data_IF_855372006518
#
_entry.id   IF_855372006518
#
_cell.length_a   1.000
_cell.length_b   1.000
_cell.length_c   1.000
_cell.angle_alpha   90.00
_cell.angle_beta   90.00
_cell.angle_gamma   90.00
#
_symmetry.space_group_name_H-M   'P 1'
#
loop_
_entity.id
_entity.type
_entity.pdbx_description
1 polymer ?
#
# COMPACT_ATOMS: atom_id res chain seq x y z
N UNK A 1 27.95 -4.74 18.28
CA UNK A 1 28.19 -3.79 17.66
C UNK A 1 28.41 -4.20 16.47
N UNK A 2 27.27 -3.84 15.38
CA UNK A 2 27.33 -4.12 14.22
C UNK A 2 28.54 -3.19 13.22
N UNK A 3 29.61 -3.82 12.98
CA UNK A 3 30.92 -3.47 12.48
C UNK A 3 30.61 -2.68 10.99
N UNK A 4 29.68 -3.12 10.41
CA UNK A 4 28.60 -3.11 8.82
C UNK A 4 28.18 -1.68 8.47
N UNK A 5 29.08 -0.59 7.46
CA UNK A 5 28.41 0.67 7.30
C UNK A 5 27.07 0.28 6.40
N UNK A 6 26.30 -0.10 6.59
CA UNK A 6 24.89 0.04 6.27
C UNK A 6 23.92 1.14 6.58
N UNK A 7 23.34 2.38 5.10
CA UNK A 7 22.52 3.22 5.64
C UNK A 7 21.40 2.50 6.14
N UNK A 8 21.60 3.03 7.27
CA UNK A 8 20.46 2.13 8.52
C UNK A 8 19.15 3.89 8.31
N UNK A 9 17.86 3.31 8.01
CA UNK A 9 16.54 3.44 7.83
C UNK A 9 16.22 3.80 9.18
N UNK A 10 16.45 3.63 10.65
CA UNK A 10 15.83 3.40 11.67
C UNK A 10 17.05 4.68 12.93
N UNK A 11 17.83 4.88 12.25
CA UNK A 11 19.54 5.18 13.27
C UNK A 11 20.19 4.01 13.51
N UNK A 12 21.22 4.59 14.63
CA UNK A 12 22.18 3.33 14.72
C UNK A 12 21.99 2.22 15.54
N UNK A 13 21.22 2.16 16.15
CA UNK A 13 20.76 1.51 17.63
C UNK A 13 19.81 0.97 17.94
N UNK A 14 19.23 -0.52 16.18
CA UNK A 14 18.19 -0.99 16.32
C UNK A 14 18.46 -2.45 16.84
N UNK A 15 17.47 -2.91 17.34
CA UNK A 15 17.49 -4.00 17.30
C UNK A 15 17.56 -5.15 16.50
N UNK A 16 18.58 -6.18 17.30
CA UNK A 16 18.70 -7.55 16.45
C UNK A 16 17.31 -8.58 15.99
N UNK A 17 16.80 -8.67 14.93
CA UNK A 17 15.42 -9.57 14.41
C UNK A 17 16.10 -11.06 14.61
N UNK A 18 16.03 -11.82 15.45
CA UNK A 18 16.38 -13.26 15.31
C UNK A 18 15.43 -14.47 14.75
N UNK A 19 14.16 -14.04 15.28
CA UNK A 19 13.03 -14.75 14.81
C UNK A 19 11.62 -14.17 14.60
N UNK A 20 10.69 -14.81 14.08
CA UNK A 20 9.60 -14.37 13.54
C UNK A 20 8.24 -16.04 13.67
N UNK A 21 7.31 -15.49 14.53
CA UNK A 21 6.26 -16.64 15.10
C UNK A 21 4.84 -16.07 14.62
N UNK A 22 4.13 -16.06 13.55
CA UNK A 22 2.90 -15.93 13.71
C UNK A 22 2.58 -14.16 13.41
N UNK A 23 1.86 -13.39 15.01
CA UNK A 23 2.31 -12.38 14.32
C UNK A 23 3.27 -11.50 15.30
N UNK A 24 4.40 -12.31 15.94
CA UNK A 24 5.19 -11.96 16.96
C UNK A 24 6.93 -12.10 15.87
N UNK A 25 7.71 -10.70 16.68
CA UNK A 25 8.93 -10.57 16.18
C UNK A 25 10.04 -10.77 17.51
N UNK A 26 10.76 -12.00 17.73
CA UNK A 26 12.04 -12.05 18.95
C UNK A 26 13.36 -11.59 18.74
N UNK A 27 13.81 -10.68 19.18
CA UNK A 27 14.76 -10.25 18.87
C UNK A 27 16.05 -11.11 19.57
N UNK A 28 17.30 -10.95 19.48
CA UNK A 28 18.82 -11.52 20.24
C UNK A 28 19.13 -11.21 21.55
N UNK A 29 17.71 -10.48 21.93
CA UNK A 29 18.16 -10.77 23.83
C UNK A 29 16.58 -11.43 24.28
N UNK A 30 16.16 -12.12 23.28
CA UNK A 30 15.10 -12.56 23.92
C UNK A 30 13.85 -11.80 23.75
N UNK A 31 13.72 -10.95 23.57
CA UNK A 31 12.40 -9.49 23.61
C UNK A 31 11.85 -10.03 22.61
N UNK A 32 10.11 -10.10 22.91
CA UNK A 32 9.33 -10.02 22.40
C UNK A 32 8.61 -9.08 21.61
N UNK A 33 8.40 -8.84 20.46
CA UNK A 33 7.40 -7.67 19.82
C UNK A 33 5.87 -8.31 19.19
N UNK A 34 4.93 -7.79 19.09
CA UNK A 34 4.04 -7.86 18.36
C UNK A 34 3.95 -6.65 16.92
N UNK A 35 4.22 -7.63 16.55
CA UNK A 35 4.09 -6.46 15.14
C UNK A 35 2.41 -6.81 14.47
N UNK A 36 1.74 -5.04 15.01
CA UNK A 36 0.54 -4.75 14.53
C UNK A 36 0.98 -3.96 13.68
N UNK A 37 2.12 -3.89 13.11
CA UNK A 37 2.10 -2.70 11.28
C UNK A 37 2.54 -4.54 10.61
N UNK A 38 3.04 -5.25 10.92
CA UNK A 38 3.08 -6.47 9.69
C UNK A 38 4.18 -5.41 8.49
N UNK A 39 5.35 -4.96 9.42
CA UNK A 39 6.35 -4.54 9.18
C UNK A 39 6.14 -3.39 8.38
N UNK A 40 5.92 -3.22 6.85
CA UNK A 40 5.49 -2.11 6.46
C UNK A 40 4.12 -2.26 5.83
N UNK A 41 2.98 -2.88 6.21
CA UNK A 41 2.08 -3.47 6.20
C UNK A 41 1.82 -4.24 5.01
N UNK A 42 3.23 -5.54 5.05
CA UNK A 42 3.62 -6.62 3.90
C UNK A 42 3.15 -7.79 4.03
N UNK A 43 3.18 -8.10 5.94
CA UNK A 43 3.36 -9.53 6.43
C UNK A 43 1.71 -9.62 6.42
N UNK A 44 1.16 -10.20 5.79
CA UNK A 44 -0.23 -10.92 5.80
C UNK A 44 -0.31 -12.19 6.58
N UNK A 45 0.01 -13.15 6.08
CA UNK A 45 -0.20 -14.83 6.40
C UNK A 45 0.86 -14.85 8.03
N UNK A 46 1.39 -14.02 8.49
CA UNK A 46 2.31 -14.13 9.66
C UNK A 46 3.47 -14.65 9.08
N UNK A 47 4.72 -14.59 10.56
CA UNK A 47 5.92 -15.13 10.36
C UNK A 47 6.10 -16.46 10.68
N UNK A 48 7.21 -17.21 10.27
CA UNK A 48 7.46 -18.27 10.55
C UNK A 48 6.58 -19.35 9.36
N UNK A 49 6.12 -19.21 8.47
CA UNK A 49 5.29 -20.29 7.99
C UNK A 49 6.53 -21.32 7.06
N UNK A 50 6.79 -22.63 7.58
CA UNK A 50 7.65 -23.54 7.04
C UNK A 50 7.20 -23.42 5.42
N UNK A 51 6.38 -23.68 5.35
CA UNK A 51 6.19 -24.04 3.86
C UNK A 51 6.17 -23.17 2.95
N UNK A 52 6.42 -22.07 3.15
CA UNK A 52 6.69 -20.66 1.90
C UNK A 52 7.90 -20.76 1.46
N UNK A 53 9.12 -21.64 2.99
CA UNK A 53 9.98 -21.28 2.94
C UNK A 53 10.94 -22.72 2.46
N UNK A 54 9.93 -23.77 2.25
CA UNK A 54 10.36 -24.76 2.05
C UNK A 54 9.71 -24.91 0.52
N UNK A 55 9.14 -23.94 0.05
CA UNK A 55 8.63 -24.21 -1.31
C UNK A 55 9.71 -22.98 -2.06
N UNK A 56 10.22 -21.73 -1.67
CA UNK A 56 11.27 -21.46 -2.21
C UNK A 56 12.73 -22.21 -2.25
N UNK A 57 13.15 -22.93 -1.22
CA UNK A 57 14.25 -23.87 -1.24
C UNK A 57 14.10 -25.03 -2.44
N UNK A 58 12.97 -25.70 -2.00
CA UNK A 58 12.45 -26.59 -3.34
C UNK A 58 12.66 -26.02 -5.05
N UNK A 59 12.21 -25.31 -4.97
CA UNK A 59 12.03 -24.19 -6.33
C UNK A 59 13.73 -23.78 -6.66
N UNK A 60 14.58 -23.20 -5.96
CA UNK A 60 16.07 -22.86 -6.19
C UNK A 60 17.00 -24.18 -6.08
N UNK A 61 16.94 -25.09 -5.56
CA UNK A 61 17.34 -26.36 -5.65
C UNK A 61 17.00 -26.82 -7.14
N UNK A 62 15.72 -26.83 -7.95
CA UNK A 62 15.51 -27.35 -9.54
C UNK A 62 16.55 -26.40 -10.38
N UNK A 63 15.65 -24.53 -10.15
CA UNK A 63 16.56 -24.33 -10.79
C UNK A 63 16.27 -22.20 -10.06
N UNK A 64 17.01 -21.30 -10.01
CA UNK A 64 17.13 -20.09 -9.40
C UNK A 64 16.72 -19.16 -10.06
N UNK A 65 17.21 -19.29 -11.24
CA UNK A 65 16.79 -18.16 -12.67
C UNK A 65 17.38 -18.67 -13.87
N UNK A 66 16.57 -18.18 -14.82
CA UNK A 66 16.00 -18.19 -16.11
C UNK A 66 16.07 -17.01 -16.61
N UNK A 67 16.38 -16.44 -17.58
CA UNK A 67 16.30 -15.19 -18.20
C UNK A 67 14.62 -14.99 -19.33
N UNK A 68 14.20 -14.45 -18.77
CA UNK A 68 12.75 -14.36 -19.05
C UNK A 68 12.35 -14.28 -20.51
N UNK A 69 13.68 -13.69 -21.52
CA UNK A 69 13.38 -13.91 -22.82
C UNK A 69 13.66 -15.21 -23.65
N UNK A 70 14.32 -15.83 -22.58
CA UNK A 70 14.78 -17.12 -23.31
C UNK A 70 13.60 -18.22 -22.93
N UNK A 71 13.24 -18.17 -21.74
CA UNK A 71 12.42 -19.52 -20.85
C UNK A 71 11.38 -19.02 -19.95
N UNK A 72 10.67 -19.69 -20.04
CA UNK A 72 9.31 -19.28 -18.63
C UNK A 72 9.98 -20.20 -18.01
N UNK A 73 8.58 -21.12 -16.77
CA UNK A 73 9.18 -22.00 -15.70
C UNK A 73 7.08 -22.40 -15.77
N UNK A 74 7.31 -23.54 -15.23
CA UNK A 74 6.10 -23.65 -15.04
C UNK A 74 5.64 -23.45 -13.37
N UNK A 75 6.20 -22.87 -12.03
CA UNK A 75 5.55 -22.12 -11.34
C UNK A 75 5.43 -20.73 -11.41
N UNK A 76 5.80 -20.11 -12.72
CA UNK A 76 5.24 -19.24 -13.29
C UNK A 76 3.80 -19.19 -14.01
N UNK A 77 3.65 -19.97 -14.81
CA UNK A 77 2.28 -20.32 -15.88
C UNK A 77 0.92 -20.80 -14.67
N UNK A 78 1.50 -21.79 -13.53
CA UNK A 78 0.64 -22.49 -12.41
C UNK A 78 0.23 -20.97 -11.36
N UNK A 79 0.96 -19.80 -11.20
CA UNK A 79 1.21 -18.66 -10.25
C UNK A 79 -0.16 -17.99 -11.32
N UNK A 80 0.17 -17.74 -12.73
CA UNK A 80 -0.85 -17.11 -13.57
C UNK A 80 -1.92 -17.29 -13.28
N UNK A 81 -2.38 -19.00 -13.58
CA UNK A 81 -3.06 -19.94 -13.41
C UNK A 81 -4.42 -19.44 -12.54
N UNK A 82 -3.59 -19.69 -11.27
CA UNK A 82 -4.06 -19.34 -10.08
C UNK A 82 -4.58 -18.09 -9.26
N UNK A 83 -3.76 -16.72 -9.51
CA UNK A 83 -4.25 -15.79 -9.37
C UNK A 83 -4.89 -14.91 -10.23
N UNK A 84 -5.28 -15.48 -11.87
CA UNK A 84 -5.82 -15.02 -12.87
C UNK A 84 -7.28 -14.32 -12.61
N UNK A 85 -7.68 -15.65 -12.10
CA UNK A 85 -9.24 -15.77 -11.81
C UNK A 85 -9.69 -14.94 -10.25
N UNK A 86 -8.61 -14.51 -9.60
CA UNK A 86 -8.84 -13.34 -8.44
C UNK A 86 -9.01 -11.97 -8.89
N UNK A 87 -8.16 -11.71 -9.89
CA UNK A 87 -7.94 -10.30 -10.31
C UNK A 87 -9.24 -9.61 -11.16
N UNK A 88 -9.89 -8.56 -10.22
CA UNK A 88 -11.33 -7.74 -10.85
C UNK A 88 -10.92 -7.02 -12.31
N UNK A 89 -10.53 -8.07 -13.15
CA UNK A 89 -10.02 -7.46 -14.82
C UNK A 89 -10.85 -8.83 -15.67
N UNK A 90 -10.96 -8.33 -16.44
CA UNK A 90 -11.39 -9.41 -17.75
C UNK A 90 -9.65 -9.71 -18.62
N UNK A 91 -9.97 -11.15 -18.44
CA UNK A 91 -8.66 -11.57 -19.20
C UNK A 91 -7.12 -11.29 -18.99
N UNK A 92 -6.90 -11.01 -17.77
CA UNK A 92 -5.85 -10.60 -17.63
C UNK A 92 -4.14 -10.79 -18.43
N UNK A 93 -3.31 -10.02 -18.38
CA UNK A 93 -2.21 -10.70 -18.75
C UNK A 93 -1.12 -10.14 -17.40
N UNK A 94 -0.05 -10.63 -17.23
CA UNK A 94 0.33 -10.41 -15.86
C UNK A 94 2.06 -10.25 -16.02
N UNK A 95 2.58 -9.57 -15.77
CA UNK A 95 4.25 -8.75 -16.00
C UNK A 95 4.83 -8.96 -14.42
N UNK A 96 5.63 -9.71 -13.83
CA UNK A 96 6.14 -10.43 -12.98
C UNK A 96 7.26 -9.34 -12.56
N UNK A 97 7.39 -8.84 -11.76
CA UNK A 97 8.63 -7.68 -10.82
C UNK A 97 8.96 -7.85 -9.94
N UNK A 98 9.85 -7.72 -8.92
CA UNK A 98 10.80 -7.43 -8.01
C UNK A 98 9.84 -6.68 -6.82
N UNK A 99 8.99 -5.98 -6.91
CA UNK A 99 8.37 -4.96 -5.85
C UNK A 99 7.17 -3.98 -6.47
N UNK A 100 7.11 -3.03 -5.38
CA UNK A 100 5.75 -2.45 -5.92
C UNK A 100 6.87 -0.95 -6.48
N UNK A 101 7.88 0.07 -6.68
CA UNK A 101 8.31 0.53 -7.51
C UNK A 101 8.65 0.10 -8.52
N UNK A 102 8.76 -0.73 -9.20
CA UNK A 102 9.07 -1.57 -10.00
C UNK A 102 7.85 -1.55 -10.74
N UNK A 103 6.51 -2.21 -10.10
CA UNK A 103 4.89 -2.31 -10.48
C UNK A 103 5.06 -0.77 -10.97
N UNK A 104 5.33 0.10 -10.58
CA UNK A 104 4.68 1.13 -10.70
C UNK A 104 5.38 2.11 -12.22
N UNK A 105 6.78 1.68 -12.65
CA UNK A 105 7.77 1.83 -13.71
C UNK A 105 7.02 1.06 -14.77
N UNK A 106 6.77 0.11 -14.37
CA UNK A 106 6.31 -1.27 -15.55
C UNK A 106 4.90 -0.50 -15.59
N UNK A 107 3.47 -0.07 -14.77
CA UNK A 107 2.15 0.13 -15.15
C UNK A 107 2.54 1.20 -16.12
N UNK A 108 3.36 2.70 -15.79
CA UNK A 108 3.78 3.61 -16.60
C UNK A 108 4.10 3.68 -17.95
N UNK A 109 5.02 1.99 -17.90
CA UNK A 109 5.35 2.13 -19.57
C UNK A 109 4.33 1.48 -20.46
N UNK A 110 3.71 0.56 -19.92
CA UNK A 110 2.36 -0.45 -20.68
C UNK A 110 1.27 0.76 -20.73
N UNK A 111 1.26 1.91 -19.66
CA UNK A 111 0.05 3.16 -20.42
C UNK A 111 0.82 3.66 -21.64
N UNK A 112 1.99 3.96 -21.60
CA UNK A 112 2.63 4.79 -22.78
C UNK A 112 2.83 3.64 -23.85
N UNK A 113 3.15 2.35 -23.87
CA UNK A 113 2.58 1.58 -24.75
C UNK A 113 1.45 1.50 -25.93
N UNK A 114 0.00 1.16 -24.69
CA UNK A 114 -0.84 1.10 -25.22
C UNK A 114 -1.58 2.33 -25.51
N UNK A 115 -1.23 3.45 -25.51
CA UNK A 115 -1.59 5.03 -26.28
C UNK A 115 -0.21 5.05 -27.43
N UNK A 116 0.53 4.76 -28.17
CA UNK A 116 1.57 4.14 -28.84
C UNK A 116 0.45 3.01 -30.18
N UNK A 117 0.27 2.07 -29.24
CA UNK A 117 -0.35 0.91 -30.54
C UNK A 117 -1.87 1.38 -30.85
N UNK A 118 -2.27 2.42 -29.91
CA UNK A 118 -3.33 2.67 -30.21
C UNK A 118 -3.20 4.35 -31.70
N UNK A 119 -2.38 3.92 -31.97
CA UNK A 119 -1.76 5.62 -32.32
C UNK A 119 -2.23 7.12 -31.97
N UNK A 120 -2.18 6.96 -30.76
CA UNK A 120 -2.73 8.16 -29.91
C UNK A 120 -1.86 8.75 -28.76
N UNK A 121 -0.38 9.37 -29.80
CA UNK A 121 0.89 9.69 -29.29
C UNK A 121 0.97 10.57 -28.54
N UNK A 122 -0.11 11.49 -28.23
CA UNK A 122 0.08 12.77 -27.37
C UNK A 122 -0.76 11.95 -25.86
N UNK A 123 -1.20 11.44 -25.85
CA UNK A 123 -1.57 10.84 -24.44
C UNK A 123 -0.32 10.69 -23.49
N UNK A 124 0.22 11.21 -23.04
CA UNK A 124 0.95 11.44 -22.09
C UNK A 124 0.99 11.86 -20.84
N UNK A 125 0.01 12.69 -20.46
CA UNK A 125 -0.17 13.48 -19.06
C UNK A 125 -0.88 11.76 -18.06
N UNK A 126 0.48 11.35 -17.13
CA UNK A 126 -0.31 10.83 -16.07
C UNK A 126 -0.89 11.27 -14.97
N UNK A 127 -2.11 11.48 -14.54
CA UNK A 127 -2.84 12.01 -13.21
C UNK A 127 -2.30 10.95 -11.99
N UNK A 128 -2.31 11.24 -10.42
CA UNK A 128 -2.41 10.44 -9.35
C UNK A 128 -3.14 11.71 -8.64
N UNK A 129 -2.59 11.52 -6.98
CA UNK A 129 -3.10 12.01 -6.07
C UNK A 129 -2.18 12.79 -5.22
N UNK A 130 -2.46 13.85 -4.58
CA UNK A 130 -1.57 14.68 -3.49
C UNK A 130 -1.45 13.69 -2.13
N UNK A 131 -1.08 13.41 -1.55
CA UNK A 131 -1.06 12.36 -0.38
C UNK A 131 -0.75 10.85 -0.73
N UNK A 132 -0.48 10.59 -2.02
CA UNK A 132 -0.23 8.81 -2.11
C UNK A 132 0.88 8.95 -2.21
N UNK A 133 0.85 7.50 -1.89
CA UNK A 133 3.07 6.70 -2.59
C UNK A 133 3.09 5.55 -3.48
N UNK A 134 3.33 5.95 -4.55
CA UNK A 134 3.74 4.57 -5.17
C UNK A 134 4.85 4.01 -5.51
N UNK A 135 5.66 4.08 -4.80
CA UNK A 135 7.09 4.14 -4.61
C UNK A 135 8.48 5.43 -4.54
N UNK A 136 9.57 4.73 -4.90
CA UNK A 136 10.48 5.49 -4.26
C UNK A 136 11.80 5.54 -6.29
N UNK A 137 11.51 5.00 -6.59
CA UNK A 137 12.05 5.29 -8.10
C UNK A 137 11.92 6.29 -8.50
N UNK A 138 12.45 7.45 -9.70
CA UNK A 138 12.37 8.40 -9.56
C UNK A 138 10.67 8.84 -10.25
N UNK A 139 10.57 7.90 -11.22
CA UNK A 139 8.97 7.74 -11.91
C UNK A 139 7.45 7.78 -11.20
N UNK A 140 8.05 6.37 -9.93
CA UNK A 140 7.24 6.11 -8.99
C UNK A 140 7.09 7.54 -7.96
N UNK A 141 8.61 7.89 -7.57
CA UNK A 141 8.42 8.93 -6.58
C UNK A 141 7.60 10.12 -7.00
N UNK A 142 7.71 10.34 -8.45
CA UNK A 142 6.92 11.63 -9.35
C UNK A 142 5.82 11.45 -9.35
N UNK A 143 5.28 10.17 -9.70
CA UNK A 143 3.73 9.99 -9.29
C UNK A 143 3.20 9.89 -7.60
N UNK A 144 4.05 9.78 -6.85
CA UNK A 144 3.72 9.95 -5.48
C UNK A 144 3.16 11.31 -5.28
N UNK A 145 2.42 11.68 -4.29
CA UNK A 145 1.91 12.63 -3.57
C UNK A 145 2.73 13.26 -2.41
N UNK A 146 3.30 12.27 -1.31
CA UNK A 146 4.11 12.60 -0.85
C UNK A 146 4.97 13.95 -0.31
N UNK A 147 4.55 15.07 0.00
CA UNK A 147 5.67 16.35 0.06
C UNK A 147 6.90 15.53 0.27
N UNK A 148 7.21 15.26 2.02
CA UNK A 148 8.27 15.26 2.62
C UNK A 148 8.83 14.22 1.96
N UNK A 149 8.47 13.29 0.95
CA UNK A 149 9.65 12.45 0.21
C UNK A 149 10.03 13.01 -1.18
N UNK A 150 9.10 13.68 -1.54
CA UNK A 150 8.88 14.52 -2.77
C UNK A 150 10.24 15.74 -3.03
N UNK A 151 10.16 16.09 -1.60
CA UNK A 151 10.91 17.36 -1.30
C UNK A 151 12.55 17.66 -1.83
N UNK A 152 13.21 16.65 -1.48
CA UNK A 152 14.77 16.58 -1.97
C UNK A 152 15.11 16.53 -3.04
N UNK A 153 14.02 15.58 -3.48
CA UNK A 153 13.91 15.60 -5.53
C UNK A 153 13.37 16.49 -6.03
N UNK A 154 12.79 17.12 -5.62
CA UNK A 154 11.75 18.18 -6.41
C UNK A 154 12.69 18.83 -8.01
N UNK A 155 14.04 18.58 -8.13
CA UNK A 155 14.54 19.29 -9.49
C UNK A 155 14.58 18.33 -10.79
N UNK A 156 13.84 16.89 -9.99
CA UNK A 156 14.25 15.69 -10.73
C UNK A 156 12.66 15.55 -10.96
N UNK A 157 11.75 15.87 -10.53
CA UNK A 157 10.31 15.47 -10.78
C UNK A 157 9.40 16.51 -11.73
N UNK A 158 8.08 16.11 -11.64
CA UNK A 158 7.55 17.36 -12.43
C UNK A 158 7.03 16.68 -13.67
N UNK A 159 6.44 15.59 -14.06
CA UNK A 159 6.22 14.99 -15.09
C UNK A 159 4.90 14.52 -14.91
N UNK A 160 4.55 14.65 -14.06
CA UNK A 160 2.76 13.94 -13.39
C UNK A 160 2.28 14.93 -12.55
N UNK A 161 0.84 14.73 -13.12
CA UNK A 161 -0.22 16.00 -12.31
C UNK A 161 -0.65 14.63 -11.16
N UNK A 162 -1.24 16.21 -10.35
CA UNK A 162 -1.65 15.57 -8.78
C UNK A 162 -3.00 16.30 -8.67
N UNK A 163 -4.26 15.69 -8.75
CA UNK A 163 -5.37 15.87 -8.16
C UNK A 163 -5.72 15.96 -6.37
N UNK A 164 -6.14 16.60 -5.72
CA UNK A 164 -6.99 16.04 -4.02
C UNK A 164 -7.34 15.12 -3.98
N UNK A 165 -6.70 14.11 -2.45
CA UNK A 165 -7.23 13.25 -2.28
C UNK A 165 -8.51 12.85 -1.45
N UNK A 166 -9.10 11.83 -1.82
CA UNK A 166 -10.39 11.74 -0.74
C UNK A 166 -10.27 11.36 -0.09
N UNK A 167 -10.48 12.49 1.00
CA UNK A 167 -9.63 12.52 2.63
C UNK A 167 -10.97 13.27 3.38
N UNK A 168 -12.16 12.51 3.31
CA UNK A 168 -13.28 13.32 3.88
C UNK A 168 -12.70 13.95 5.48
N UNK A 169 -11.87 13.40 6.09
CA UNK A 169 -12.02 13.88 7.73
C UNK A 169 -11.37 15.17 7.64
N UNK A 170 -10.40 15.29 6.49
CA UNK A 170 -9.40 16.75 6.15
C UNK A 170 -10.32 17.93 5.37
N UNK A 171 -11.58 17.13 4.25
CA UNK A 171 -12.27 17.87 3.25
C UNK A 171 -12.50 19.13 4.07
N UNK A 172 -12.37 20.52 2.97
CA UNK A 172 -12.49 21.59 3.21
C UNK A 172 -11.73 22.43 4.45
N UNK A 173 -10.60 21.82 4.76
CA UNK A 173 -9.35 22.49 5.54
C UNK A 173 -8.63 23.29 4.46
N UNK A 174 -8.49 24.49 5.13
CA UNK A 174 -6.80 24.91 4.73
C UNK A 174 -5.76 24.34 4.88
N UNK A 175 -5.01 24.44 3.52
CA UNK A 175 -3.83 23.81 3.51
C UNK A 175 -3.90 22.25 2.79
N UNK A 176 -5.18 21.48 3.01
CA UNK A 176 -4.97 20.09 2.87
C UNK A 176 -5.67 20.17 1.52
N UNK A 177 -4.77 19.11 0.96
CA UNK A 177 -5.23 18.65 -0.67
C UNK A 177 -6.16 17.74 -0.68
N UNK A 178 -7.49 17.82 0.08
CA UNK A 178 -8.55 16.62 0.26
C UNK A 178 -10.03 17.44 -0.18
N UNK A 179 -10.72 15.80 -0.56
CA UNK A 179 -12.14 15.94 -0.85
C UNK A 179 -12.90 15.18 -0.51
N UNK A 180 -14.36 15.41 -0.17
CA UNK A 180 -15.05 14.85 0.57
C UNK A 180 -15.91 14.24 -0.07
N UNK A 181 -15.89 14.33 -1.88
CA UNK A 181 -17.56 13.41 -2.54
C UNK A 181 -16.30 13.58 -4.06
N UNK A 182 -16.97 12.12 -5.03
CA UNK A 182 -16.88 11.90 -5.71
C UNK A 182 -17.09 12.91 -6.91
N UNK A 183 -18.05 13.63 -6.56
CA UNK A 183 -18.90 15.37 -7.30
C UNK A 183 -17.42 16.25 -7.58
N UNK A 184 -16.65 15.95 -5.86
CA UNK A 184 -15.38 17.10 -6.02
C UNK A 184 -14.08 16.63 -6.82
N UNK A 185 -14.30 15.25 -6.95
CA UNK A 185 -13.06 14.32 -8.16
C UNK A 185 -13.28 14.49 -8.93
N UNK A 186 -14.60 14.68 -9.43
CA UNK A 186 -14.69 14.81 -11.29
C UNK A 186 -14.65 16.42 -11.61
N UNK A 187 -14.85 16.94 -10.46
CA UNK A 187 -14.85 18.74 -10.89
C UNK A 187 -13.10 19.06 -10.89
N UNK A 188 -12.50 18.60 -10.10
CA UNK A 188 -11.18 18.51 -10.36
C UNK A 188 -10.38 17.73 -12.11
N UNK A 189 -10.80 16.63 -11.81
CA UNK A 189 -10.78 16.24 -13.25
C UNK A 189 -11.04 17.30 -14.35
N UNK A 190 -12.15 17.59 -14.57
CA UNK A 190 -12.86 18.15 -15.59
C UNK A 190 -12.11 19.32 -15.35
N UNK A 191 -11.74 20.22 -14.71
CA UNK A 191 -10.84 21.35 -14.74
C UNK A 191 -8.98 20.82 -15.07
N UNK A 192 -9.07 19.98 -15.33
CA UNK A 192 -7.05 19.22 -15.13
C UNK A 192 -7.76 18.99 -16.57
N UNK A 193 -8.69 18.17 -17.29
CA UNK A 193 -8.81 17.68 -18.52
C UNK A 193 -8.91 19.32 -19.28
N UNK A 194 -9.70 20.60 -18.52
CA UNK A 194 -9.68 21.90 -19.92
C UNK A 194 -8.32 22.57 -19.91
N UNK A 195 -7.48 22.03 -18.60
CA UNK A 195 -6.07 23.10 -18.46
C UNK A 195 -5.32 22.49 -19.47
N UNK A 196 -5.04 21.18 -20.11
CA UNK A 196 -4.60 19.84 -20.25
C UNK A 196 -4.55 19.97 -22.16
N UNK A 197 -6.02 20.06 -21.88
CA UNK A 197 -6.86 19.63 -23.73
C UNK A 197 -7.61 18.20 -23.57
N UNK A 198 -8.57 18.00 -24.24
CA UNK A 198 -8.76 16.02 -24.24
C UNK A 198 -7.82 15.43 -25.07
N UNK A 199 -7.74 14.46 -24.83
CA UNK A 199 -6.78 13.32 -25.69
C UNK A 199 -5.55 13.49 -25.51
N UNK A 200 -4.97 14.23 -24.22
CA UNK A 200 -3.93 14.47 -23.56
C UNK A 200 -4.09 13.46 -22.33
N UNK A 201 -4.42 13.18 -21.20
CA UNK A 201 -4.82 12.27 -20.21
C UNK A 201 -4.63 11.01 -20.51
N UNK A 202 -3.37 10.18 -20.23
CA UNK A 202 -3.27 9.04 -20.39
C UNK A 202 -3.48 7.62 -19.40
N UNK A 203 -3.62 8.29 -18.20
CA UNK A 203 -4.48 7.78 -16.89
C UNK A 203 -4.67 8.20 -15.63
N UNK A 204 -5.35 7.25 -15.03
CA UNK A 204 -5.35 7.99 -13.47
C UNK A 204 -4.97 6.82 -12.93
N UNK A 205 -3.91 6.93 -11.78
CA UNK A 205 -3.28 6.09 -10.79
C UNK A 205 -3.65 6.46 -9.42
N UNK A 206 -4.28 5.37 -8.66
CA UNK A 206 -4.46 5.66 -7.21
C UNK A 206 -4.80 4.22 -6.54
N UNK A 207 -4.33 4.82 -5.56
CA UNK A 207 -4.28 3.59 -4.06
C UNK A 207 -6.00 2.94 -4.15
N UNK A 208 -6.84 2.29 -4.16
CA UNK A 208 -7.90 1.87 -3.44
C UNK A 208 -8.01 2.48 -2.50
N UNK A 209 -7.51 2.43 -1.18
CA UNK A 209 -7.41 3.43 0.19
C UNK A 209 -6.38 3.30 0.35
N UNK A 210 -5.88 5.14 0.54
CA UNK A 210 -4.40 5.73 0.49
C UNK A 210 -4.19 4.54 2.08
N UNK A 211 -2.74 4.62 1.35
CA UNK A 211 -2.15 3.85 2.25
C UNK A 211 -1.09 4.45 3.62
N UNK A 212 -0.32 4.76 4.20
CA UNK A 212 0.47 5.29 4.85
C UNK A 212 0.55 6.47 5.13
N UNK A 213 0.63 7.40 3.80
CA UNK A 213 0.74 8.27 3.73
C UNK A 213 -0.39 9.17 4.33
N UNK A 214 -1.85 8.46 4.32
CA UNK A 214 -2.33 9.26 5.10
C UNK A 214 -3.40 8.21 5.61
N UNK A 215 -2.98 7.17 6.67
CA UNK A 215 -3.19 6.61 7.44
C UNK A 215 -4.66 6.10 7.21
N UNK A 216 -4.77 4.79 5.86
CA UNK A 216 -6.03 4.39 5.49
C UNK A 216 -7.23 5.07 5.54
N UNK A 217 -6.70 6.23 4.67
CA UNK A 217 -8.35 6.57 4.34
C UNK A 217 -8.78 6.20 3.35
N UNK A 218 -10.36 6.31 3.80
CA UNK A 218 -10.76 5.13 3.02
C UNK A 218 -11.69 6.50 2.28
N UNK A 219 -11.87 6.15 0.56
CA UNK A 219 -13.00 7.43 -0.21
C UNK A 219 -13.83 7.33 0.15
N UNK A 220 -14.63 8.18 0.16
CA UNK A 220 -16.76 8.52 0.40
C UNK A 220 -16.44 7.21 -0.96
N UNK A 221 -18.40 6.69 -0.87
CA UNK A 221 -18.57 5.60 -1.05
C UNK A 221 -19.11 5.54 -3.04
N UNK A 222 -19.28 7.20 -3.00
CA UNK A 222 -19.31 7.74 -4.51
C UNK A 222 -17.99 7.42 -5.14
N UNK A 223 -16.86 8.03 -4.05
CA UNK A 223 -15.69 8.57 -5.05
C UNK A 223 -15.12 7.26 -6.34
N UNK A 224 -14.95 6.15 -6.16
CA UNK A 224 -14.59 5.47 -7.03
C UNK A 224 -15.49 5.13 -8.31
N UNK A 225 -16.66 5.13 -8.17
CA UNK A 225 -17.87 4.66 -9.65
C UNK A 225 -17.56 6.15 -10.20
N UNK A 226 -17.64 6.84 -9.70
CA UNK A 226 -17.14 8.62 -10.25
C UNK A 226 -16.12 8.87 -10.81
N UNK A 227 -14.89 8.58 -10.58
CA UNK A 227 -13.60 8.22 -10.75
C UNK A 227 -14.09 7.45 -12.16
N UNK A 228 -14.48 6.33 -11.97
CA UNK A 228 -14.24 4.94 -13.19
C UNK A 228 -15.05 5.48 -14.32
N UNK A 229 -16.59 5.44 -14.01
CA UNK A 229 -17.22 6.42 -15.36
C UNK A 229 -16.43 7.98 -15.69
N UNK A 230 -15.70 8.45 -14.87
CA UNK A 230 -14.80 10.17 -15.63
C UNK A 230 -14.21 9.24 -16.86
N UNK A 231 -13.16 8.13 -15.94
CA UNK A 231 -12.16 7.84 -16.89
C UNK A 231 -12.62 6.87 -18.12
N UNK A 232 -13.42 6.21 -18.08
CA UNK A 232 -14.22 5.17 -19.14
C UNK A 232 -14.40 6.62 -20.25
N UNK A 233 -15.58 7.77 -19.89
CA UNK A 233 -16.12 8.93 -20.65
C UNK A 233 -15.09 9.69 -21.56
N UNK A 234 -13.47 9.56 -20.79
CA UNK A 234 -12.69 10.37 -21.22
C UNK A 234 -11.58 9.33 -22.12
N UNK A 235 -12.02 8.30 -21.96
CA UNK A 235 -10.85 7.50 -22.47
C UNK A 235 -9.58 7.59 -22.00
N UNK A 236 -9.64 7.66 -20.64
CA UNK A 236 -8.20 7.70 -19.93
C UNK A 236 -8.42 6.19 -18.66
N UNK A 237 -6.86 5.43 -19.13
CA UNK A 237 -6.78 4.27 -18.53
C UNK A 237 -6.82 4.23 -16.86
N UNK A 238 -7.76 3.47 -16.25
CA UNK A 238 -7.83 3.28 -14.93
C UNK A 238 -6.85 2.16 -13.96
N UNK A 239 -5.55 3.14 -13.17
CA UNK A 239 -4.58 2.06 -13.00
C UNK A 239 -4.87 2.35 -10.88
N UNK A 240 -5.10 1.13 -10.93
CA UNK A 240 -5.56 0.72 -9.39
C UNK A 240 -4.38 -0.03 -8.67
N UNK A 241 -3.74 1.01 -7.73
CA UNK A 241 -2.55 0.93 -7.07
C UNK A 241 -3.04 -0.47 -6.06
N UNK A 242 -2.53 -1.14 -5.81
CA UNK A 242 -3.33 -2.93 -4.90
C UNK A 242 -2.22 -3.10 -3.89
N UNK A 243 -0.55 -2.59 -4.01
CA UNK A 243 0.43 -2.49 -3.20
C UNK A 243 -0.27 -2.69 -2.18
N UNK A 244 -0.79 -1.55 -1.50
CA UNK A 244 -1.18 -2.13 -0.01
C UNK A 244 -2.29 -2.70 0.16
N UNK A 245 -3.20 -2.56 -0.59
CA UNK A 245 -5.11 -3.03 -0.30
C UNK A 245 -4.38 -4.80 -0.51
N UNK A 246 -4.22 -4.78 -1.70
CA UNK A 246 -4.68 -5.90 -2.12
C UNK A 246 -4.25 -7.52 -1.26
N UNK A 247 -4.57 -8.40 -1.97
CA UNK A 247 -4.30 -9.64 -1.17
C UNK A 247 -5.21 -9.99 0.37
N UNK A 248 -6.15 -9.43 0.51
CA UNK A 248 -6.83 -9.72 2.01
C UNK A 248 -6.69 -8.66 3.01
N UNK A 249 -5.61 -7.87 2.92
CA UNK A 249 -5.58 -6.69 3.51
C UNK A 249 -6.50 -6.09 3.96
N UNK A 250 -7.32 -5.30 3.07
CA UNK A 250 -8.81 -4.60 3.36
C UNK A 250 -10.15 -5.60 3.74
N UNK A 251 -9.92 -6.79 4.21
CA UNK A 251 -10.88 -8.09 3.91
C UNK A 251 -11.69 -8.18 2.93
N UNK A 252 -11.23 -7.86 1.41
CA UNK A 252 -11.50 -8.46 0.26
C UNK A 252 -10.16 -9.15 -0.47
N UNK A 253 -10.16 -10.07 -1.66
CA UNK A 253 -9.60 -10.18 -2.33
C UNK A 253 -8.22 -8.36 -2.38
N UNK A 254 -8.92 -7.59 -3.57
CA UNK A 254 -8.38 -5.90 -4.05
C UNK A 254 -8.97 -5.29 -3.26
N UNK A 255 -8.67 -4.15 -2.88
CA UNK A 255 -9.24 -3.18 -2.50
C UNK A 255 -10.21 -2.10 -3.51
N UNK A 256 -10.23 -2.52 -4.71
CA UNK A 256 -11.69 -1.97 -5.57
C UNK A 256 -12.61 -3.24 -5.37
N UNK A 257 -12.74 -4.21 -5.01
CA UNK A 257 -13.42 -4.86 -4.70
C UNK A 257 -14.80 -4.02 -3.83
N UNK A 258 -14.30 -3.63 -2.86
CA UNK A 258 -15.44 -2.75 -1.91
C UNK A 258 -15.99 -1.89 -2.84
N UNK A 259 -15.96 -1.33 -4.07
CA UNK A 259 -16.72 -0.96 -5.17
C UNK A 259 -17.06 -0.96 -6.25
N UNK A 260 -17.13 -2.83 -6.53
CA UNK A 260 -17.04 -3.01 -7.67
C UNK A 260 -16.57 -2.71 -9.09
N UNK A 261 -15.55 -2.06 -8.87
CA UNK A 261 -15.01 -1.04 -9.89
C UNK A 261 -13.50 -1.87 -10.20
N UNK A 262 -13.39 -1.97 -11.90
CA UNK A 262 -12.50 -2.73 -13.00
C UNK A 262 -11.80 -1.92 -13.41
N UNK A 263 -10.26 -2.49 -13.16
CA UNK A 263 -9.69 -1.00 -13.45
C UNK A 263 -9.00 -2.04 -14.34
N UNK A 264 -8.43 -0.67 -15.74
CA UNK A 264 -7.70 -1.26 -17.07
C UNK A 264 -5.95 -2.23 -16.47
N UNK A 265 -5.24 -1.43 -15.61
CA UNK A 265 -4.29 -2.52 -15.44
C UNK A 265 -4.29 -2.02 -13.25
N UNK A 266 -4.07 -3.34 -13.23
CA UNK A 266 -3.53 -3.59 -11.40
C UNK A 266 -2.11 -3.53 -10.90
N UNK A 267 -1.28 -3.01 -10.18
CA UNK A 267 -0.01 -2.77 -9.73
C UNK A 267 -0.29 -3.68 -7.99
N UNK A 268 0.41 -5.00 -7.75
CA UNK A 268 0.34 -5.74 -6.62
C UNK A 268 1.82 -6.10 -6.34
N UNK A 269 2.03 -6.16 -5.10
CA UNK A 269 3.30 -6.12 -4.21
C UNK A 269 2.78 -6.91 -2.92
N UNK A 270 3.97 -6.58 -2.11
CA UNK A 270 3.40 -7.02 -0.23
C UNK A 270 3.06 -8.10 0.01
N UNK A 271 1.51 -8.00 -0.23
CA UNK A 271 0.34 -9.06 0.21
C UNK A 271 0.74 -10.36 -0.68
N UNK A 272 1.29 -9.85 -2.00
CA UNK A 272 1.92 -11.18 -2.72
C UNK A 272 2.37 -12.60 -2.55
N UNK A 273 3.57 -11.84 -1.55
CA UNK A 273 4.79 -12.69 -0.99
C UNK A 273 4.55 -12.96 0.45
N UNK A 274 3.66 -12.14 1.01
CA UNK A 274 3.72 -11.12 2.63
C UNK A 274 4.97 -11.34 3.19
N UNK A 275 6.05 -11.00 2.05
CA UNK A 275 6.86 -10.24 2.91
C UNK A 275 8.58 -11.58 2.60
N UNK A 276 7.81 -12.57 2.54
CA UNK A 276 9.27 -13.90 2.33
C UNK A 276 9.91 -14.00 1.37
N UNK A 277 9.24 -13.17 0.09
CA UNK A 277 10.46 -12.76 -1.34
C UNK A 277 9.67 -11.65 -1.70
N UNK A 278 10.87 -11.00 -2.39
CA UNK A 278 10.84 -9.65 -3.00
C UNK A 278 10.25 -10.29 -4.44
N UNK A 279 9.14 -9.41 -4.77
CA UNK A 279 7.71 -10.17 -5.79
C UNK A 279 6.78 -8.98 -5.75
N UNK A 280 6.30 -9.03 -6.82
CA UNK A 280 5.06 -8.06 -7.61
C UNK A 280 4.48 -8.03 -8.74
N UNK A 281 3.56 -7.18 -9.29
CA UNK A 281 3.58 -7.78 -10.48
C UNK A 281 2.39 -6.32 -10.68
N UNK A 282 2.14 -6.33 -12.50
CA UNK A 282 1.19 -5.53 -12.99
C UNK A 282 0.88 -6.31 -14.03
N UNK A 283 -1.34 -6.36 -13.50
CA UNK A 283 -1.99 -7.24 -14.91
C UNK A 283 -2.58 -5.73 -15.25
N UNK A 284 -2.57 -6.22 -16.46
CA UNK A 284 -3.27 -5.67 -17.55
C UNK A 284 -4.26 -6.15 -18.35
N UNK A 285 -5.75 -5.69 -17.91
CA UNK A 285 -7.33 -6.44 -18.97
C UNK A 285 -6.38 -6.75 -20.12
N UNK A 286 -7.58 -7.76 -20.61
CA UNK A 286 -7.05 -7.77 -22.29
C UNK A 286 -6.97 -7.27 -23.12
N UNK A 287 -8.33 -6.27 -23.12
CA UNK A 287 -8.34 -4.79 -24.18
C UNK A 287 -7.10 -3.82 -24.06
N UNK A 288 -6.37 -4.00 -22.77
CA UNK A 288 -5.18 -3.26 -22.69
C UNK A 288 -3.69 -3.87 -23.11
N UNK A 289 -3.94 -5.25 -22.74
CA UNK A 289 -2.28 -6.12 -23.24
C UNK A 289 -2.20 -6.28 -24.39
N UNK A 290 -3.85 -6.43 -24.95
CA UNK A 290 -3.74 -7.55 -26.37
C UNK A 290 -2.74 -6.50 -27.92
N UNK A 291 -3.48 -4.95 -27.52
CA UNK A 291 -2.73 -4.18 -28.35
C UNK A 291 -0.68 -3.72 -28.32
N UNK A 292 -0.34 -3.69 -26.94
CA UNK A 292 0.71 -3.67 -26.26
C UNK A 292 1.44 -5.05 -26.69
N UNK A 293 0.91 -6.17 -26.19
CA UNK A 293 1.34 -7.53 -26.76
C UNK A 293 1.65 -7.31 -28.84
N UNK A 294 0.61 -7.56 -28.96
CA UNK A 294 1.05 -7.28 -30.76
C UNK A 294 2.00 -6.16 -31.24
N UNK A 295 2.23 -4.76 -30.44
CA UNK A 295 3.47 -3.89 -31.08
C UNK A 295 4.27 -4.48 -30.36
N UNK A 296 4.66 -5.26 -30.03
CA UNK A 296 6.05 -5.39 -29.07
C UNK A 296 6.14 -4.46 -27.58
N UNK A 297 6.47 -4.75 -26.15
CA UNK A 297 6.70 -4.35 -25.21
C UNK A 297 8.58 -4.26 -25.07
N UNK A 298 8.58 -2.60 -24.79
CA UNK A 298 9.68 -2.61 -24.75
C UNK A 298 10.48 -2.40 -23.28
N UNK A 299 10.77 -3.36 -22.80
CA UNK A 299 10.76 -3.05 -20.77
C UNK A 299 11.37 -4.31 -20.51
N UNK A 300 12.15 -4.16 -19.35
CA UNK A 300 12.45 -5.50 -18.78
C UNK A 300 12.82 -5.10 -17.69
N UNK A 301 13.15 -5.49 -16.39
CA UNK A 301 14.18 -5.60 -15.07
C UNK A 301 14.78 -7.05 -15.17
N UNK A 302 15.96 -7.54 -15.17
CA UNK A 302 16.84 -8.58 -14.98
C UNK A 302 16.32 -9.37 -13.91
N UNK A 303 15.46 -8.97 -12.87
CA UNK A 303 15.11 -10.24 -11.65
C UNK A 303 13.54 -10.27 -12.09
N UNK A 304 13.14 -9.66 -13.04
CA UNK A 304 11.47 -9.53 -13.64
C UNK A 304 11.38 -11.35 -14.02
N UNK A 305 10.13 -11.48 -13.63
CA UNK A 305 10.03 -13.42 -14.14
C UNK A 305 10.85 -13.85 -12.97
N UNK A 306 10.61 -13.96 -11.84
CA UNK A 306 11.55 -14.52 -10.60
C UNK A 306 10.66 -15.89 -10.34
N UNK A 307 11.85 -16.95 -10.81
CA UNK A 307 11.17 -18.35 -11.09
C UNK A 307 10.62 -18.76 -9.09
N UNK A 308 11.35 -18.38 -8.12
CA UNK A 308 11.42 -18.93 -6.96
C UNK A 308 10.49 -17.38 -6.25
N UNK A 309 10.04 -16.71 -6.86
CA UNK A 309 8.66 -15.57 -6.45
C UNK A 309 8.02 -16.09 -6.80
N UNK A 310 7.55 -16.50 -8.52
CA UNK A 310 6.28 -17.53 -8.24
C UNK A 310 6.08 -18.31 -7.26
N UNK A 311 7.18 -18.96 -6.66
CA UNK A 311 6.67 -20.33 -6.08
C UNK A 311 6.05 -19.84 -4.95
N UNK A 312 7.13 -19.19 -4.34
CA UNK A 312 6.77 -18.37 -3.22
C UNK A 312 5.47 -17.67 -2.93
N UNK A 313 4.99 -16.92 -4.36
CA UNK A 313 3.46 -16.58 -4.07
C UNK A 313 2.75 -17.31 -4.59
N UNK A 314 2.59 -18.60 -4.72
CA UNK A 314 1.47 -19.42 -4.58
C UNK A 314 1.36 -20.08 -3.47
N UNK A 315 2.59 -20.34 -3.06
CA UNK A 315 2.85 -20.87 -1.47
C UNK A 315 1.73 -20.02 -0.70
N UNK A 316 2.09 -18.76 -0.56
CA UNK A 316 0.93 -17.53 -0.01
C UNK A 316 -0.32 -17.39 -0.69
N UNK A 317 -0.54 -18.20 -1.79
CA UNK A 317 -2.15 -17.82 -1.90
C UNK A 317 -2.66 -18.77 -1.60
N UNK A 318 -2.15 -20.58 -1.64
CA UNK A 318 -3.04 -21.74 -1.05
C UNK A 318 -3.11 -21.13 0.61
N UNK A 319 -2.15 -20.63 1.12
CA UNK A 319 -2.21 -20.69 2.67
C UNK A 319 -3.90 -19.21 2.90
N UNK A 320 -3.31 -18.25 2.27
CA UNK A 320 -4.17 -17.55 2.27
C UNK A 320 -6.30 -17.54 1.90
N UNK A 321 -5.83 -19.00 1.01
CA UNK A 321 -7.10 -19.49 0.60
C UNK A 321 -8.12 -20.71 1.87
N UNK A 322 -6.74 -21.81 2.09
CA UNK A 322 -6.97 -22.73 2.88
C UNK A 322 -7.33 -22.04 3.95
N UNK A 323 -6.59 -21.32 4.89
CA UNK A 323 -6.85 -20.97 6.02
C UNK A 323 -7.92 -19.84 6.42
N UNK A 324 -8.61 -19.49 4.94
CA UNK A 324 -9.96 -18.06 5.13
C UNK A 324 -9.16 -16.74 5.72
N UNK A 325 -8.25 -16.81 5.02
CA UNK A 325 -7.78 -15.54 5.96
C UNK A 325 -7.72 -14.27 5.02
N UNK A 326 -9.06 -13.81 3.96
CA UNK A 326 -9.46 -13.07 3.91
C UNK A 326 -10.52 -12.90 4.41
N UNK A 327 -11.42 -13.31 4.72
CA UNK A 327 -12.54 -13.20 5.50
C UNK A 327 -12.25 -13.52 7.05
N UNK A 328 -11.12 -13.84 7.44
CA UNK A 328 -9.96 -13.42 9.01
C UNK A 328 -9.66 -11.83 8.93
N UNK A 329 -9.06 -11.24 7.83
CA UNK A 329 -9.14 -10.10 8.20
C UNK A 329 -9.83 -9.42 8.07
N UNK A 330 -11.26 -9.47 7.13
CA UNK A 330 -12.16 -8.62 7.31
C UNK A 330 -12.95 -8.52 8.53
N UNK A 331 -12.98 -9.81 9.58
CA UNK A 331 -13.83 -10.08 10.95
C UNK A 331 -12.64 -9.41 12.28
N UNK A 332 -11.25 -9.62 11.97
CA UNK A 332 -10.51 -9.16 13.03
C UNK A 332 -10.19 -7.89 12.54
N UNK A 333 -10.39 -7.23 11.30
CA UNK A 333 -10.28 -5.99 11.34
C UNK A 333 -11.35 -5.30 11.96
N UNK A 334 -13.12 -5.90 11.79
CA UNK A 334 -14.20 -4.75 12.85
C UNK A 334 -13.84 -5.24 13.69
N UNK A 335 -13.31 -6.18 14.66
CA UNK A 335 -13.21 -6.34 16.30
C UNK A 335 -11.85 -5.12 16.47
N UNK A 336 -10.57 -5.33 16.12
CA UNK A 336 -9.50 -4.41 16.27
C UNK A 336 -9.66 -2.49 16.66
N UNK A 337 -11.33 -2.89 14.93
CA UNK A 337 -10.89 -1.19 15.20
C UNK A 337 -12.27 -0.83 16.24
N UNK A 338 -13.23 -2.10 16.52
CA UNK A 338 -14.12 -1.65 17.43
C UNK A 338 -13.60 -1.35 19.19
N UNK A 339 -11.91 -2.41 19.62
CA UNK A 339 -11.21 -2.70 20.38
C UNK A 339 -10.35 -0.59 20.37
N UNK A 340 -10.20 0.10 19.19
CA UNK A 340 -9.49 0.95 19.09
C UNK A 340 -10.73 2.29 19.68
N UNK A 341 -11.55 1.94 19.09
CA UNK A 341 -12.93 3.25 19.16
C UNK A 341 -13.29 2.93 20.79
N UNK A 342 -13.40 1.72 21.20
CA UNK A 342 -13.61 2.08 22.96
C UNK A 342 -12.51 2.75 23.60
N UNK A 343 -11.31 2.12 23.26
CA UNK A 343 -9.73 2.21 24.51
C UNK A 343 -9.44 4.27 24.50
N UNK A 344 -9.97 3.96 22.96
CA UNK A 344 -9.58 5.85 22.50
C UNK A 344 -10.66 6.95 22.39
N UNK A 345 -12.11 6.22 22.89
CA UNK A 345 -13.45 7.05 22.39
C UNK A 345 -13.04 8.66 23.42
N UNK A 346 -12.28 8.63 24.26
CA UNK A 346 -12.40 9.96 25.55
C UNK A 346 -10.95 10.49 25.28
N UNK A 347 -9.88 10.17 24.53
CA UNK A 347 -8.98 10.60 23.88
C UNK A 347 -8.48 11.80 23.65
N UNK A 348 -8.43 13.02 23.80
CA UNK A 348 -8.96 14.66 23.03
C UNK A 348 -7.81 14.53 21.69
N UNK A 349 -6.45 14.18 21.95
CA UNK A 349 -5.44 13.72 20.84
C UNK A 349 -6.07 12.96 19.60
N UNK A 350 -7.11 12.12 19.74
CA UNK A 350 -7.34 10.92 18.49
C UNK A 350 -8.65 11.73 17.92
N UNK A 351 -8.11 12.17 17.03
CA UNK A 351 -9.28 12.87 15.74
C UNK A 351 -10.36 12.14 15.18
N UNK A 352 -9.92 10.53 14.39
CA UNK A 352 -10.62 9.79 13.81
C UNK A 352 -9.69 8.62 13.55
N UNK A 353 -10.68 7.18 13.71
CA UNK A 353 -10.08 5.78 13.37
C UNK A 353 -10.85 5.11 12.53
N UNK A 354 -10.26 5.22 11.46
CA UNK A 354 -10.34 4.82 9.85
C UNK A 354 -9.73 3.76 9.06
N UNK A 355 -10.42 3.45 8.38
CA UNK A 355 -9.54 1.91 7.37
C UNK A 355 -10.96 1.04 7.20
N UNK A 356 -10.34 -0.24 6.55
CA UNK A 356 -10.88 -1.62 6.48
C UNK A 356 -10.14 -2.53 6.61
N UNK A 357 -11.60 -3.71 7.11
CA UNK A 357 -10.16 -4.80 7.28
C UNK A 357 -9.26 -4.89 8.23
N UNK A 358 -7.99 -5.34 8.38
CA UNK A 358 -6.48 -4.87 8.70
C UNK A 358 -5.87 -4.41 8.46
N UNK A 359 -6.43 -2.98 7.56
CA UNK A 359 -5.68 -2.08 7.29
C UNK A 359 -6.38 -0.50 8.12
N UNK A 360 -5.91 -0.39 9.35
CA UNK A 360 -6.26 0.64 10.54
C UNK A 360 -5.72 1.99 10.51
N UNK A 361 -6.02 3.34 10.80
CA UNK A 361 -5.40 4.31 10.86
C UNK A 361 -5.96 5.40 11.50
N UNK A 362 -5.03 6.06 12.24
CA UNK A 362 -5.88 6.69 13.78
C UNK A 362 -4.65 8.05 13.42
N UNK A 363 -6.04 9.15 13.39
CA UNK A 363 -5.30 10.26 13.25
C UNK A 363 -5.11 11.04 14.24
N UNK A 364 -4.04 12.15 14.83
CA UNK A 364 -3.58 12.28 15.84
C UNK A 364 -3.64 13.87 15.73
N UNK A 365 -4.33 14.38 16.62
CA UNK A 365 -4.96 16.27 16.18
C UNK A 365 -4.05 16.86 17.80
N UNK A 366 -4.24 18.04 17.67
CA UNK A 366 -3.73 19.04 19.34
C UNK A 366 -5.28 19.55 19.59
N UNK A 367 -6.00 19.33 18.42
CA UNK A 367 -7.75 19.98 19.01
C UNK A 367 -8.71 19.16 18.21
N UNK A 368 -9.71 18.70 18.64
CA UNK A 368 -10.51 17.74 18.21
C UNK A 368 -11.68 18.50 17.58
N UNK A 369 -11.84 19.89 18.21
CA UNK A 369 -12.87 20.35 17.41
C UNK A 369 -12.68 20.96 15.98
N UNK A 370 -11.43 22.10 15.78
CA UNK A 370 -11.17 22.92 14.55
C UNK A 370 -10.17 21.51 13.67
N UNK A 371 -10.37 20.00 14.55
CA UNK A 371 -8.99 18.72 13.72
C UNK A 371 -7.73 19.76 13.70
N UNK A 372 -7.26 20.97 14.31
CA UNK A 372 -5.49 21.34 14.20
C UNK A 372 -4.80 20.42 14.38
N UNK A 373 -3.41 20.02 13.39
CA UNK A 373 -2.68 19.33 13.90
C UNK A 373 -1.76 20.07 14.93
N UNK A 374 -0.50 18.62 15.27
CA UNK A 374 0.23 19.20 16.29
C UNK A 374 1.67 19.63 15.18
N UNK A 375 1.91 20.41 15.70
CA UNK A 375 3.59 21.31 15.05
C UNK A 375 4.37 19.76 15.15
N UNK A 376 4.96 19.98 13.66
CA UNK A 376 6.28 18.70 13.66
C UNK A 376 6.93 18.36 14.48
N UNK A 377 7.37 19.49 15.01
CA UNK A 377 8.38 19.92 15.98
C UNK A 377 8.39 18.88 16.92
N UNK A 378 6.84 18.90 17.35
CA UNK A 378 6.63 18.01 18.67
C UNK A 378 6.92 15.92 18.22
N UNK A 379 6.78 15.81 17.30
CA UNK A 379 7.44 14.58 17.16
C UNK A 379 6.52 13.32 17.93
N UNK A 380 4.89 14.25 17.54
CA UNK A 380 4.46 13.23 18.26
C UNK A 380 3.96 11.46 18.40
N UNK A 381 3.92 11.37 17.03
CA UNK A 381 3.74 9.66 15.97
C UNK A 381 5.55 9.72 16.48
N UNK A 382 6.14 9.71 16.19
CA UNK A 382 7.64 9.07 16.57
C UNK A 382 7.95 8.95 18.16
N UNK A 383 7.30 9.71 19.06
CA UNK A 383 7.37 9.69 20.39
C UNK A 383 6.13 7.94 21.03
N UNK A 384 5.35 8.50 20.51
CA UNK A 384 4.21 7.30 20.54
C UNK A 384 4.74 6.17 19.75
N UNK A 385 5.31 5.71 18.76
CA UNK A 385 5.99 4.47 18.54
C UNK A 385 7.07 3.81 19.01
N UNK A 386 7.76 5.11 19.53
CA UNK A 386 8.81 4.66 20.86
C UNK A 386 8.35 4.21 21.85
N UNK A 387 7.10 4.55 22.74
CA UNK A 387 6.55 4.56 23.77
C UNK A 387 6.22 2.97 23.51
N UNK A 388 5.35 2.49 22.51
CA UNK A 388 4.74 1.43 22.03
C UNK A 388 5.85 0.11 22.08
N UNK A 389 6.92 0.37 21.28
CA UNK A 389 7.87 -0.35 21.15
C UNK A 389 8.55 -0.90 22.35
N UNK A 390 8.69 0.17 23.43
CA UNK A 390 9.49 0.03 24.61
C UNK A 390 8.22 -0.37 25.63
N UNK A 391 7.10 -0.96 25.55
CA UNK A 391 5.89 -1.31 26.35
C UNK A 391 7.18 -2.63 27.50
N UNK A 392 7.07 -2.75 28.53
CA UNK A 392 7.71 -3.42 29.43
C UNK A 392 7.80 -4.84 29.11
N UNK A 393 6.80 -5.29 29.08
CA UNK A 393 6.66 -6.81 28.57
C UNK A 393 6.42 -7.39 27.33
N UNK A 394 5.99 -6.82 26.61
CA UNK A 394 6.01 -7.14 24.81
C UNK A 394 6.16 -5.63 23.94
N UNK A 395 6.77 -5.94 23.49
CA UNK A 395 6.98 -4.37 22.45
C UNK A 395 5.68 -4.60 21.26
N UNK A 396 5.24 -2.92 21.22
CA UNK A 396 4.23 -3.09 20.03
C UNK A 396 4.74 -2.30 18.91
N UNK A 397 4.87 -2.89 18.02
CA UNK A 397 5.29 -2.33 16.62
C UNK A 397 4.44 -1.81 15.94
N UNK A 398 4.37 -0.33 15.41
CA UNK A 398 3.17 0.50 14.54
C UNK A 398 3.81 1.12 13.65
N UNK A 399 3.70 1.50 12.92
CA UNK A 399 3.39 2.20 11.41
C UNK A 399 3.47 3.75 11.64
N UNK A 400 4.20 4.71 11.06
CA UNK A 400 4.29 6.23 11.06
C UNK A 400 3.29 6.29 9.79
N UNK A 401 2.74 7.75 10.13
CA UNK A 401 2.34 8.33 9.01
C UNK A 401 2.48 9.65 9.60
N UNK A 402 3.26 10.73 8.53
CA UNK A 402 2.78 12.34 8.88
C UNK A 402 3.14 13.27 8.04
N UNK A 403 2.62 14.60 7.98
CA UNK A 403 2.37 15.60 7.21
C UNK A 403 1.23 15.70 6.45
N UNK A 404 0.31 14.82 7.28
CA UNK A 404 -1.07 14.68 6.40
C UNK A 404 -2.04 15.76 6.16
N UNK A 405 -1.98 17.12 7.00
CA UNK A 405 -2.75 17.93 7.16
C UNK A 405 -2.63 19.21 6.00
N UNK A 406 -0.91 19.35 5.88
CA UNK A 406 -1.06 20.02 5.46
C UNK A 406 0.58 20.42 4.35
N UNK A 407 1.14 18.88 4.44
CA UNK A 407 2.27 18.63 3.28
C UNK A 407 3.92 18.69 4.90
N UNK A 408 3.52 19.10 6.02
CA UNK A 408 4.48 19.61 6.93
C UNK A 408 3.85 18.89 8.54
N UNK A 409 2.77 19.21 8.76
CA UNK A 409 1.99 18.87 9.73
C UNK A 409 1.33 17.83 9.85
N UNK A 410 1.00 17.61 10.97
CA UNK A 410 -0.12 16.02 11.02
C UNK A 410 1.03 14.80 11.81
N UNK A 411 0.33 14.44 12.43
CA UNK A 411 0.68 12.91 13.04
C UNK A 411 0.05 11.35 13.01
N UNK A 412 -0.13 10.65 12.09
CA UNK A 412 -1.07 9.36 12.51
C UNK A 412 -0.04 8.15 12.88
N UNK A 413 -1.01 7.25 12.85
CA UNK A 413 -0.22 6.05 13.12
C UNK A 413 -1.05 4.76 12.36
N UNK A 414 -0.45 3.78 11.85
CA UNK A 414 -0.97 2.88 10.77
C UNK A 414 -0.90 1.83 11.29
N UNK A 415 -2.15 0.67 11.32
CA UNK A 415 -1.76 -0.34 12.22
C UNK A 415 -2.57 -1.47 11.18
N UNK A 416 -1.58 -2.12 10.83
CA UNK A 416 -1.56 -3.24 9.49
C UNK A 416 -1.39 -4.82 10.37
N UNK A 417 -1.98 -5.39 11.39
CA UNK A 417 -0.93 -6.64 11.60
C UNK A 417 -1.13 -8.13 10.77
N UNK A 418 -0.44 -9.54 10.77
CA UNK A 418 -0.97 -10.39 10.37
C UNK A 418 -2.35 -10.85 11.15
N UNK A 419 -2.95 -11.58 9.57
CA UNK A 419 -4.48 -11.76 9.58
C UNK A 419 -4.45 -12.75 10.74
N UNK A 420 -3.27 -13.55 11.02
CA UNK A 420 -3.29 -14.80 12.28
C UNK A 420 -3.78 -13.96 13.57
N UNK A 421 -3.77 -12.63 13.87
CA UNK A 421 -4.11 -12.19 15.29
C UNK A 421 -5.37 -12.87 15.89
N UNK A 422 -5.42 -12.83 16.91
CA UNK A 422 -6.63 -13.29 17.90
C UNK A 422 -6.94 -12.37 19.11
N UNK A 423 -8.11 -12.75 20.09
CA UNK A 423 -8.55 -11.71 21.05
C UNK A 423 -7.33 -11.35 21.67
N UNK A 424 -6.42 -11.60 22.35
CA UNK A 424 -5.25 -11.63 22.76
C UNK A 424 -4.64 -10.29 22.28
N UNK A 425 -3.96 -10.87 21.01
CA UNK A 425 -3.30 -9.83 20.19
C UNK A 425 -4.03 -8.31 19.83
N UNK A 426 -5.56 -8.40 19.49
CA UNK A 426 -6.52 -7.27 19.31
C UNK A 426 -6.74 -6.67 20.60
N UNK A 427 -7.00 -7.06 21.70
CA UNK A 427 -6.43 -6.10 23.23
C UNK A 427 -5.25 -5.53 23.27
N UNK A 428 -4.25 -6.54 22.99
CA UNK A 428 -2.97 -5.76 23.17
C UNK A 428 -2.65 -4.43 22.52
N UNK A 429 -3.07 -4.69 21.09
CA UNK A 429 -3.12 -3.76 20.26
C UNK A 429 -3.86 -2.26 20.60
N UNK A 430 -4.66 -2.94 20.72
CA UNK A 430 -5.81 -1.59 21.17
C UNK A 430 -5.32 -0.99 22.35
N UNK A 431 -5.30 -1.84 23.73
CA UNK A 431 -4.71 -1.17 24.97
C UNK A 431 -3.08 -0.56 24.68
N UNK A 432 -2.23 -1.27 24.26
CA UNK A 432 -0.82 -0.64 24.19
C UNK A 432 -0.89 0.28 23.08
N UNK A 433 -1.61 0.62 22.22
CA UNK A 433 -1.84 2.28 21.28
C UNK A 433 -2.27 3.12 22.35
N UNK A 434 -3.18 3.08 23.26
CA UNK A 434 -3.84 3.93 24.15
C UNK A 434 -2.69 4.62 25.24
N UNK A 435 -2.43 3.45 25.91
CA UNK A 435 -1.31 3.66 26.71
C UNK A 435 -0.11 4.53 26.16
N UNK A 436 0.56 4.34 24.96
CA UNK A 436 1.20 5.09 24.17
C UNK A 436 1.03 6.24 23.99
N UNK A 437 0.15 6.51 23.28
CA UNK A 437 -0.45 8.15 23.41
C UNK A 437 -0.74 8.93 24.64
N UNK A 438 -1.42 7.92 25.63
CA UNK A 438 -1.42 8.73 26.87
C UNK A 438 -0.20 9.35 27.80
N UNK A 439 0.75 8.14 27.52
CA UNK A 439 2.11 8.45 27.98
C UNK A 439 2.73 9.76 26.89
N UNK A 440 2.54 10.01 25.57
CA UNK A 440 3.30 11.27 25.03
C UNK A 440 2.53 12.29 25.09
N UNK A 441 0.63 12.17 25.73
CA UNK A 441 0.06 13.64 25.96
C UNK A 441 0.57 13.73 27.57
N UNK A 442 0.81 13.03 28.30
CA UNK A 442 1.17 13.18 29.91
C UNK A 442 2.54 14.26 29.88
N UNK A 443 3.74 13.92 29.01
CA UNK A 443 4.63 14.56 28.99
C UNK A 443 4.78 15.92 28.03
N UNK A 444 3.50 16.37 27.22
CA UNK A 444 3.70 17.52 26.70
C UNK A 444 3.17 18.84 27.26
#
# INVERSE_FOLDING_TARGET
MSSGKIFSRGGPTLPIAASGDGAYITDNSGRRYLDAAGGAIVVGIGHGRRAVADAAAAQMARIAYAHGSAFTADSLDEWVSEVGPLLPMRDPSLYPVSGGSEAAETALKMVRAYWLAQGEPDRTVVVSRWGSYHGNTLGALDLSGRTGLRRPYEPWLGRFEHVSAPYSYRAGLDGANAIGSGAEAVAELDALLSRVGPGHIAAFVAEPIVGATLAAAVPPDDYWPAVSAWCARNKVLLVADEVMTGFGRTGTWFGVNHWNVQPDLLLAAKGVTSGYWPFGFVAAAGHVAEPILASGFVHGFTYSHSIPGAAVARSVLKILRDENMIEASAARGAELRAALEDELANDPWVGEIRGRGLLLGIELVADRADKAPHARAKRVTERVLTHAKNAPDVGLLLYSGTGQANGVDGDQIVIGPPFVIGDEEIARIARGTAAAICAVRDEA
#
